data_IF_395749232603
#
_entry.id   IF_395749232603
#
_cell.length_a   1.000
_cell.length_b   1.000
_cell.length_c   1.000
_cell.angle_alpha   90.00
_cell.angle_beta   90.00
_cell.angle_gamma   90.00
#
_symmetry.space_group_name_H-M   'P 1'
#
loop_
_entity.id
_entity.type
_entity.pdbx_description
1 polymer ?
#
# COMPACT_ATOMS: atom_id res chain seq x y z
N UNK A 1 8.77 9.11 9.14
CA UNK A 1 8.51 8.22 8.03
C UNK A 1 7.43 7.70 8.21
N UNK A 2 7.00 8.08 9.28
CA UNK A 2 5.29 7.40 9.48
C UNK A 2 4.09 8.13 9.46
N UNK A 3 2.66 7.49 9.12
CA UNK A 3 1.71 8.45 8.76
C UNK A 3 1.06 9.03 10.19
N UNK A 4 0.87 10.20 9.96
CA UNK A 4 -0.17 10.63 11.16
C UNK A 4 -1.19 9.37 11.47
N UNK A 5 -1.60 9.33 12.74
CA UNK A 5 -3.18 8.32 13.12
C UNK A 5 -4.30 8.78 12.61
N UNK A 6 -3.94 9.85 11.84
CA UNK A 6 -5.71 10.74 11.33
C UNK A 6 -5.49 10.28 9.67
N UNK A 7 -4.40 10.28 9.33
CA UNK A 7 -3.86 9.59 8.09
C UNK A 7 -4.11 8.22 7.63
N UNK A 8 -3.08 7.45 8.27
CA UNK A 8 -3.90 6.06 8.62
C UNK A 8 -5.24 5.74 8.47
N UNK A 9 -6.08 6.27 9.54
CA UNK A 9 -7.39 6.24 9.32
C UNK A 9 -8.47 6.26 8.36
N UNK A 10 -7.82 7.66 7.81
CA UNK A 10 -8.46 7.85 6.20
C UNK A 10 -8.26 7.21 5.18
N UNK A 11 -6.86 6.42 5.23
CA UNK A 11 -7.32 5.30 4.17
C UNK A 11 -7.21 3.96 4.61
N UNK A 12 -7.38 3.61 5.41
CA UNK A 12 -8.79 2.29 5.90
C UNK A 12 -9.69 2.77 6.18
N UNK A 13 -10.37 3.76 6.25
CA UNK A 13 -11.85 3.26 5.91
C UNK A 13 -12.15 3.98 4.83
N UNK A 14 -11.18 4.29 3.49
CA UNK A 14 -11.51 4.45 2.15
C UNK A 14 -11.08 2.94 1.50
N UNK A 15 -10.66 2.04 1.93
CA UNK A 15 -10.63 1.08 1.81
C UNK A 15 -11.35 -0.26 2.31
N UNK A 16 -12.06 -0.34 3.41
CA UNK A 16 -12.44 -0.77 4.37
C UNK A 16 -13.71 -1.78 3.18
N UNK A 17 -13.72 -3.38 3.74
CA UNK A 17 -14.77 -4.20 2.62
C UNK A 17 -15.86 -4.31 4.08
N UNK A 18 -15.65 -3.85 5.12
CA UNK A 18 -16.83 -4.53 6.20
C UNK A 18 -16.41 -3.17 7.21
N UNK A 19 -17.58 -2.13 7.91
CA UNK A 19 -16.75 -1.19 9.14
C UNK A 19 -15.64 -1.84 9.70
N UNK A 20 -15.86 -2.51 10.16
CA UNK A 20 -14.90 -2.83 11.16
C UNK A 20 -13.25 -3.56 10.69
N UNK A 21 -13.33 -3.77 9.33
CA UNK A 21 -12.14 -4.05 8.55
C UNK A 21 -11.26 -3.19 8.36
N UNK A 22 -10.01 -3.31 9.40
CA UNK A 22 -8.51 -3.39 9.08
C UNK A 22 -7.29 -3.62 8.96
N UNK A 23 -7.31 -5.31 8.67
CA UNK A 23 -6.88 -6.16 8.26
C UNK A 23 -6.89 -6.77 6.62
N UNK A 24 -7.94 -6.27 6.21
CA UNK A 24 -8.18 -7.10 5.09
C UNK A 24 -6.86 -6.92 3.78
N UNK A 25 -6.37 -7.69 2.80
CA UNK A 25 -5.55 -7.43 2.12
C UNK A 25 -5.87 -6.07 1.29
N UNK A 26 -6.89 -5.74 0.97
CA UNK A 26 -7.49 -4.18 0.14
C UNK A 26 -6.74 -3.43 0.88
N UNK A 27 -7.02 -3.23 2.47
CA UNK A 27 -6.68 -2.17 3.29
C UNK A 27 -5.41 -2.00 3.53
N UNK A 28 -4.40 -3.43 3.69
CA UNK A 28 -2.69 -3.58 3.86
C UNK A 28 -2.38 -2.94 2.16
N UNK A 29 -2.79 -3.53 1.12
CA UNK A 29 -2.04 -2.83 0.26
C UNK A 29 -2.17 -1.27 0.15
N UNK A 30 -3.17 -0.82 0.47
CA UNK A 30 -4.09 0.73 0.89
C UNK A 30 -2.66 1.11 1.28
N UNK A 31 -2.29 0.64 2.75
CA UNK A 31 -1.50 1.10 3.78
C UNK A 31 -0.15 1.27 2.66
N UNK A 32 0.34 0.39 2.41
CA UNK A 32 1.62 0.12 1.52
C UNK A 32 1.80 1.04 0.30
N UNK A 33 0.82 1.12 -0.48
CA UNK A 33 1.12 2.33 -1.45
C UNK A 33 1.58 3.78 -0.90
N UNK A 34 0.49 4.04 0.07
CA UNK A 34 0.75 5.17 1.15
C UNK A 34 1.80 5.42 1.19
N UNK A 35 2.74 4.27 1.96
CA UNK A 35 3.94 4.12 2.01
C UNK A 35 5.36 4.20 0.99
N UNK A 36 4.71 3.63 0.39
CA UNK A 36 5.41 3.73 -0.89
C UNK A 36 5.38 5.05 -1.59
N UNK A 37 4.26 5.79 -2.28
CA UNK A 37 4.24 6.92 -2.27
C UNK A 37 5.04 7.68 -1.15
N UNK A 38 5.09 7.97 0.03
CA UNK A 38 5.80 8.86 1.04
C UNK A 38 7.21 8.51 0.84
N UNK A 39 7.61 7.23 0.44
CA UNK A 39 9.44 7.23 0.51
C UNK A 39 9.79 7.32 -1.07
N UNK A 40 8.94 7.85 -1.92
CA UNK A 40 9.12 8.11 -3.48
C UNK A 40 9.45 9.48 -3.58
N UNK A 41 8.38 10.24 -2.57
CA UNK A 41 8.77 11.65 -2.64
C UNK A 41 10.08 12.14 -1.48
N UNK A 42 10.09 11.34 -0.44
CA UNK A 42 11.79 11.64 0.55
C UNK A 42 12.59 11.56 -1.02
N UNK A 43 12.49 10.37 -1.56
CA UNK A 43 13.66 10.42 -2.44
C UNK A 43 14.30 11.77 -3.60
N UNK A 44 13.12 12.39 -3.62
CA UNK A 44 13.12 13.57 -4.34
C UNK A 44 14.70 14.52 -3.85
N UNK A 45 14.23 14.43 -2.40
CA UNK A 45 15.35 15.29 -1.69
C UNK A 45 16.33 14.77 -0.95
N UNK A 46 16.05 13.58 -1.30
CA UNK A 46 17.48 12.23 0.06
C UNK A 46 17.59 11.25 -0.95
N UNK A 47 18.61 11.66 -2.43
CA UNK A 47 18.53 10.40 -3.20
C UNK A 47 19.75 9.62 -2.71
N UNK A 48 20.39 9.91 -1.22
CA UNK A 48 21.33 8.59 -1.07
C UNK A 48 21.11 8.24 -0.04
N UNK A 49 19.65 8.19 0.56
CA UNK A 49 19.61 7.59 1.80
C UNK A 49 18.71 6.51 1.43
N UNK A 50 19.82 5.11 1.89
CA UNK A 50 20.05 4.11 1.42
C UNK A 50 19.40 3.64 2.06
N UNK A 51 18.83 3.73 3.50
CA UNK A 51 17.81 2.67 4.32
C UNK A 51 16.89 3.32 3.70
N UNK A 52 16.24 4.32 3.53
CA UNK A 52 14.80 4.15 3.14
C UNK A 52 14.62 3.20 1.90
N UNK A 53 15.74 3.34 0.90
CA UNK A 53 15.46 2.86 -0.27
C UNK A 53 15.51 1.27 -0.42
N UNK A 54 16.26 0.59 0.83
CA UNK A 54 16.32 -0.51 0.80
C UNK A 54 14.73 -1.05 1.34
N UNK A 55 13.86 0.23 2.32
CA UNK A 55 13.01 -0.18 3.23
C UNK A 55 11.39 -0.01 2.03
N UNK A 56 11.76 0.95 1.02
CA UNK A 56 11.55 1.07 0.10
C UNK A 56 10.86 -0.22 -0.84
N UNK A 57 12.01 -1.10 -1.16
CA UNK A 57 12.33 -2.61 -1.89
C UNK A 57 11.20 -2.68 -1.18
N UNK A 58 11.56 -3.30 0.02
CA UNK A 58 10.27 -4.29 0.81
C UNK A 58 9.78 -3.94 0.65
N UNK A 59 8.85 -2.56 1.05
CA UNK A 59 7.12 -2.43 1.01
C UNK A 59 6.79 -2.55 -0.87
N UNK A 60 7.08 -2.58 -1.49
CA UNK A 60 7.02 -3.02 -3.00
C UNK A 60 7.07 -4.41 -2.76
N UNK A 61 7.89 -5.21 -2.35
CA UNK A 61 7.79 -6.39 -2.38
C UNK A 61 6.73 -6.82 -1.46
N UNK A 62 6.10 -6.48 -0.50
CA UNK A 62 5.25 -6.62 0.48
C UNK A 62 4.29 -6.75 -0.47
N UNK A 63 4.02 -5.34 -0.98
CA UNK A 63 2.93 -5.15 -1.97
C UNK A 63 2.63 -6.18 -3.18
N UNK A 64 3.23 -6.07 -3.32
CA UNK A 64 3.00 -7.10 -4.78
C UNK A 64 2.57 -8.36 -4.14
N UNK A 65 3.46 -9.41 -2.90
CA UNK A 65 3.32 -10.59 -2.75
C UNK A 65 1.52 -10.89 -2.07
N UNK A 66 1.32 -9.21 -1.57
CA UNK A 66 -0.46 -9.56 -1.30
C UNK A 66 -1.30 -8.64 -2.15
N UNK A 67 -0.81 -8.45 -3.24
CA UNK A 67 -1.69 -8.25 -4.88
C UNK A 67 -1.49 -9.98 -5.09
N UNK A 68 -0.72 -10.53 -5.70
CA UNK A 68 -1.13 -11.73 -6.02
C UNK A 68 -1.77 -12.84 -5.39
N UNK A 69 -1.36 -12.85 -4.20
CA UNK A 69 -2.50 -13.76 -3.11
C UNK A 69 -3.79 -13.45 -3.31
N UNK A 70 -4.00 -11.50 -3.57
CA UNK A 70 -5.69 -11.41 -3.85
C UNK A 70 -6.01 -11.92 -5.20
N UNK A 71 -5.26 -11.79 -5.99
CA UNK A 71 -5.46 -12.26 -7.53
C UNK A 71 -5.61 -13.55 -7.31
N UNK A 72 -5.01 -14.77 -6.54
CA UNK A 72 -5.35 -15.89 -6.62
C UNK A 72 -6.74 -16.41 -5.53
N UNK A 73 -7.53 -15.62 -4.90
CA UNK A 73 -8.32 -15.66 -4.04
C UNK A 73 -9.42 -14.96 -4.70
N UNK A 74 -9.53 -14.12 -5.25
CA UNK A 74 -10.66 -13.14 -5.48
C UNK A 74 -10.24 -12.60 -6.77
N UNK A 75 -10.65 -12.76 -7.66
CA UNK A 75 -10.10 -12.07 -8.97
C UNK A 75 -10.72 -10.56 -9.15
N UNK A 76 -12.09 -10.73 -9.13
CA UNK A 76 -12.69 -9.43 -9.21
C UNK A 76 -11.89 -8.59 -8.31
N UNK A 77 -11.86 -8.94 -6.45
CA UNK A 77 -11.42 -8.27 -5.89
C UNK A 77 -10.39 -7.00 -6.46
N UNK A 78 -9.25 -8.56 -7.09
CA UNK A 78 -8.09 -7.82 -7.16
C UNK A 78 -8.07 -6.71 -8.22
N UNK A 79 -8.94 -7.24 -9.21
CA UNK A 79 -8.95 -6.24 -10.06
C UNK A 79 -9.49 -5.03 -9.80
N UNK A 80 -10.81 -4.57 -8.94
CA UNK A 80 -11.05 -3.35 -8.04
C UNK A 80 -10.13 -2.93 -7.37
N UNK A 81 -9.44 -3.62 -6.81
CA UNK A 81 -8.45 -2.99 -5.84
C UNK A 81 -7.13 -2.34 -6.92
N UNK A 82 -6.82 -2.76 -7.89
CA UNK A 82 -5.62 -2.42 -8.32
C UNK A 82 -5.97 -0.92 -9.34
N UNK A 83 -7.72 -1.26 -10.07
CA UNK A 83 -8.24 -0.06 -10.60
C UNK A 83 -8.25 1.03 -9.29
N UNK A 84 -8.25 0.73 -8.24
CA UNK A 84 -9.09 2.06 -6.77
C UNK A 84 -7.30 2.62 -6.58
N UNK A 85 -6.26 1.63 -6.78
CA UNK A 85 -4.89 2.43 -6.00
C UNK A 85 -4.21 3.09 -7.60
N UNK A 86 -4.82 2.85 -8.67
CA UNK A 86 -3.59 2.83 -9.68
C UNK A 86 -2.68 2.43 -10.44
N UNK A 87 -2.34 1.43 -9.46
CA UNK A 87 -1.17 0.75 -10.16
C UNK A 87 -1.65 -0.54 -11.15
N UNK A 88 -0.18 -0.11 -11.78
CA UNK A 88 -0.29 -1.10 -12.81
C UNK A 88 0.25 -2.39 -12.78
N UNK A 89 -0.56 -3.30 -12.85
CA UNK A 89 -0.36 -4.62 -12.38
C UNK A 89 0.65 -4.97 -12.78
#
# INVERSE_FOLDING_TARGET
>A
MSFSKAQKTEVVSGYRIHATDTGSPEVQAALLSERISYLTEHFKSHPKDHHSRRGLLQLVGQRRRLLEYLKGKDLERYRGLVGKLGIRK
#
